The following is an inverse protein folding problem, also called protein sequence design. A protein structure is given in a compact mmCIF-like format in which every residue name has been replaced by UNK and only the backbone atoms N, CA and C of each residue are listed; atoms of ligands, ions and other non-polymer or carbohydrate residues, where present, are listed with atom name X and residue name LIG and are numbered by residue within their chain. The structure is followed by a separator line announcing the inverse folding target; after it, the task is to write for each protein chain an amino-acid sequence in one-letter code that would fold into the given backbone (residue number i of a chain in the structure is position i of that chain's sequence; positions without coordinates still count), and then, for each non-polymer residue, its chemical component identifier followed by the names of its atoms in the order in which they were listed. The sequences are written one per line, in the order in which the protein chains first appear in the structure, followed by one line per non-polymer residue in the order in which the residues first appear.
data_IF_150325739690
#
_entry.id   IF_150325739690
#
_cell.length_a   1.000
_cell.length_b   1.000
_cell.length_c   1.000
_cell.angle_alpha   90.00
_cell.angle_beta   90.00
_cell.angle_gamma   90.00
#
_symmetry.space_group_name_H-M   'P 1'
#
loop_
_entity.id
_entity.type
_entity.pdbx_description
1 polymer ?
#
# COMPACT_ATOMS: atom_id res chain seq x y z
N UNK A 1 25.50 51.18 -43.10
CA UNK A 1 25.11 51.01 -41.62
C UNK A 1 24.01 49.93 -41.20
N UNK A 2 24.50 49.01 -40.64
CA UNK A 2 24.67 48.53 -38.79
C UNK A 2 23.55 48.94 -37.84
N UNK A 3 22.69 48.11 -37.56
CA UNK A 3 22.97 46.81 -36.68
C UNK A 3 21.86 45.85 -36.64
N UNK A 4 22.05 44.57 -36.44
CA UNK A 4 22.10 44.01 -35.49
C UNK A 4 21.84 44.02 -34.02
N UNK A 5 20.95 42.67 -33.56
CA UNK A 5 20.56 42.03 -32.09
C UNK A 5 19.79 42.77 -31.25
N UNK A 6 18.46 42.17 -31.05
CA UNK A 6 18.77 40.88 -29.46
C UNK A 6 17.52 40.55 -29.55
N UNK A 7 17.90 38.92 -29.17
CA UNK A 7 17.11 37.92 -28.87
C UNK A 7 16.48 39.03 -27.03
N UNK A 8 15.17 38.41 -26.60
CA UNK A 8 14.72 38.02 -25.27
C UNK A 8 13.22 37.70 -25.48
N UNK A 9 12.88 36.64 -25.39
CA UNK A 9 12.82 35.54 -24.08
C UNK A 9 11.55 35.86 -23.31
N UNK A 10 10.22 34.98 -23.41
CA UNK A 10 10.04 34.75 -22.34
C UNK A 10 8.81 33.40 -23.03
N UNK A 11 9.60 32.07 -23.34
CA UNK A 11 8.59 30.92 -22.61
C UNK A 11 7.98 30.75 -21.32
N UNK A 12 7.07 30.73 -20.20
CA UNK A 12 6.34 29.76 -19.94
C UNK A 12 5.61 30.41 -19.01
N UNK A 13 3.94 30.43 -18.83
CA UNK A 13 3.11 30.02 -17.58
C UNK A 13 2.10 29.25 -18.17
N UNK A 14 2.62 27.30 -18.39
CA UNK A 14 2.09 26.13 -18.49
C UNK A 14 1.95 25.94 -17.05
N UNK A 15 0.39 26.26 -16.41
CA UNK A 15 0.27 26.27 -14.76
C UNK A 15 0.15 24.61 -14.66
N UNK A 16 0.90 24.20 -14.60
CA UNK A 16 0.79 22.41 -14.08
C UNK A 16 0.47 22.53 -12.84
N UNK A 17 -1.18 22.30 -13.02
CA UNK A 17 -2.47 21.71 -12.41
C UNK A 17 -1.70 20.63 -11.48
N UNK A 18 -0.96 21.18 -9.92
CA UNK A 18 -1.02 20.52 -9.05
C UNK A 18 -2.08 19.50 -8.35
N UNK A 19 -2.56 18.22 -9.26
CA UNK A 19 -3.29 16.90 -8.88
C UNK A 19 -3.04 17.10 -7.31
N UNK A 20 -3.88 17.92 -6.64
CA UNK A 20 -3.86 17.75 -4.90
C UNK A 20 -4.18 16.17 -4.73
N UNK A 21 -3.13 15.11 -4.45
CA UNK A 21 -3.82 13.97 -4.00
C UNK A 21 -4.31 14.16 -2.62
N UNK A 22 -5.77 14.63 -2.51
CA UNK A 22 -6.54 14.38 -1.21
C UNK A 22 -6.50 13.14 -0.49
N UNK A 23 -5.23 12.69 0.54
CA UNK A 23 -5.18 11.72 1.14
C UNK A 23 -6.71 11.63 1.75
N UNK A 24 -7.68 10.84 1.28
CA UNK A 24 -8.79 10.09 2.12
C UNK A 24 -8.31 10.18 3.93
N UNK A 25 -8.54 11.29 4.31
CA UNK A 25 -8.42 10.82 6.02
C UNK A 25 -9.83 9.75 6.21
N UNK A 26 -9.92 8.70 5.97
CA UNK A 26 -11.08 7.91 7.07
C UNK A 26 -10.74 8.34 8.35
N UNK A 27 -11.59 9.32 8.88
CA UNK A 27 -11.92 9.27 10.32
C UNK A 27 -12.78 7.87 10.57
N UNK A 28 -12.14 7.02 11.36
CA UNK A 28 -12.16 5.51 11.72
C UNK A 28 -12.94 5.91 12.70
N UNK A 29 -14.23 5.96 12.40
CA UNK A 29 -15.42 5.47 13.63
C UNK A 29 -14.73 4.77 14.80
N UNK A 30 -14.36 4.97 16.03
CA UNK A 30 -13.99 4.13 17.09
C UNK A 30 -14.51 2.91 17.45
N UNK A 31 -13.75 1.52 16.92
CA UNK A 31 -15.11 0.51 16.82
C UNK A 31 -15.09 0.53 18.50
N UNK A 32 -16.19 0.09 19.12
CA UNK A 32 -16.97 0.05 20.05
C UNK A 32 -15.48 -1.06 20.74
N UNK A 33 -15.20 -0.68 22.31
CA UNK A 33 -14.28 -1.48 23.20
C UNK A 33 -15.18 -2.64 23.29
N UNK A 34 -14.76 -3.64 23.09
CA UNK A 34 -15.63 -4.92 23.62
C UNK A 34 -16.15 -5.01 24.77
N UNK A 35 -17.31 -5.58 25.07
CA UNK A 35 -18.35 -5.48 26.54
C UNK A 35 -17.51 -6.13 27.49
N UNK A 36 -17.38 -5.38 28.44
CA UNK A 36 -17.30 -5.60 29.59
C UNK A 36 -17.13 -6.92 30.37
N UNK A 37 -17.76 -7.87 30.03
CA UNK A 37 -17.81 -9.28 30.26
C UNK A 37 -16.98 -10.15 29.82
N UNK A 38 -16.64 -10.12 29.12
CA UNK A 38 -15.51 -10.77 28.31
C UNK A 38 -14.39 -10.66 28.49
N UNK A 39 -13.92 -9.44 29.18
CA UNK A 39 -12.49 -9.38 29.94
C UNK A 39 -12.70 -9.30 31.75
N UNK A 40 -14.29 -9.82 31.76
CA UNK A 40 -14.53 -9.94 33.46
C UNK A 40 -13.22 -11.12 33.99
N UNK A 41 -13.19 -12.13 33.00
CA UNK A 41 -13.02 -13.51 33.00
C UNK A 41 -11.30 -13.84 32.80
N UNK A 42 -10.54 -12.88 31.81
CA UNK A 42 -9.56 -13.11 31.47
C UNK A 42 -8.72 -12.46 32.50
N UNK A 43 -7.10 -12.84 32.63
CA UNK A 43 -5.97 -12.46 33.41
C UNK A 43 -5.35 -11.13 32.48
N UNK A 44 -4.17 -11.01 33.03
CA UNK A 44 -3.41 -9.84 32.39
C UNK A 44 -3.24 -10.31 31.03
N UNK A 45 -2.64 -11.47 30.93
CA UNK A 45 -1.15 -12.20 29.94
C UNK A 45 -2.70 -12.32 28.65
N UNK A 46 -3.78 -13.47 29.30
CA UNK A 46 -4.59 -13.43 28.17
C UNK A 46 -5.01 -12.31 27.72
N UNK A 47 -5.51 -11.50 28.55
CA UNK A 47 -5.99 -9.98 27.76
C UNK A 47 -5.09 -9.17 26.54
N UNK A 48 -3.66 -9.26 26.77
CA UNK A 48 -2.85 -8.64 26.23
C UNK A 48 -2.85 -9.92 24.78
N UNK A 49 -2.47 -10.87 25.16
CA UNK A 49 -2.86 -12.19 23.78
C UNK A 49 -4.05 -11.91 23.01
N UNK A 50 -5.53 -11.69 23.65
CA UNK A 50 -6.66 -11.21 23.17
C UNK A 50 -6.69 -9.86 22.13
N UNK A 51 -6.45 -9.19 22.51
CA UNK A 51 -5.93 -7.46 22.13
C UNK A 51 -4.97 -8.04 20.62
N UNK A 52 -4.10 -8.60 20.46
CA UNK A 52 -3.65 -8.46 19.30
C UNK A 52 -4.59 -8.82 17.48
N UNK A 53 -6.11 -8.97 17.78
CA UNK A 53 -6.84 -9.63 16.82
C UNK A 53 -8.18 -8.66 17.47
N UNK A 54 -8.40 -7.85 18.67
CA UNK A 54 -9.93 -7.72 18.60
C UNK A 54 -9.80 -5.88 18.98
N UNK A 55 -8.26 -5.41 19.13
CA UNK A 55 -8.43 -3.91 19.41
C UNK A 55 -7.88 -3.37 18.25
N UNK A 56 -8.49 -1.90 18.29
CA UNK A 56 -8.08 -0.74 17.23
C UNK A 56 -6.66 -0.65 16.85
N UNK A 57 -6.13 -0.27 15.54
CA UNK A 57 -4.38 -0.38 15.58
C UNK A 57 -3.36 -2.19 16.39
N UNK A 58 -4.34 -2.85 16.56
CA UNK A 58 -3.74 -4.35 17.00
C UNK A 58 -2.84 -5.29 15.41
N UNK A 59 -2.23 -5.72 15.91
CA UNK A 59 -1.34 -6.89 14.33
C UNK A 59 -2.69 -7.12 13.64
N UNK A 60 -3.31 -7.80 13.94
CA UNK A 60 -4.56 -8.31 13.60
C UNK A 60 -5.82 -7.18 12.53
N UNK A 61 -5.52 -5.95 13.09
CA UNK A 61 -6.30 -4.87 11.98
C UNK A 61 -4.84 -4.31 11.32
N UNK A 62 -3.80 -4.13 11.25
CA UNK A 62 -3.08 -3.93 10.37
C UNK A 62 -3.06 -4.99 9.16
N UNK A 63 -2.64 -6.37 9.41
CA UNK A 63 -2.53 -7.38 8.55
C UNK A 63 -4.05 -7.33 7.37
N UNK A 64 -5.33 -7.06 8.02
CA UNK A 64 -6.11 -6.54 7.17
C UNK A 64 -5.95 -5.45 6.48
N UNK A 65 -5.77 -4.06 6.70
CA UNK A 65 -5.71 -2.98 6.38
C UNK A 65 -5.11 -3.19 5.14
N UNK A 66 -4.15 -3.77 5.60
CA UNK A 66 -2.55 -3.84 3.80
C UNK A 66 -3.28 -4.84 3.28
N UNK A 67 -4.20 -6.16 3.55
CA UNK A 67 -4.21 -6.82 2.59
C UNK A 67 -5.58 -5.89 1.66
N UNK A 68 -6.32 -5.00 2.31
CA UNK A 68 -7.50 -4.37 1.39
C UNK A 68 -6.47 -3.21 0.95
N UNK A 69 -5.23 -2.88 1.29
CA UNK A 69 -4.69 -1.95 0.32
C UNK A 69 -4.37 -2.49 -1.44
N UNK A 70 -3.99 -3.75 -0.81
CA UNK A 70 -3.62 -4.54 -1.84
C UNK A 70 -4.38 -4.44 -3.49
N UNK A 71 -5.47 -3.87 -3.33
CA UNK A 71 -6.46 -3.77 -4.48
C UNK A 71 -6.01 -2.31 -5.25
N UNK A 72 -5.76 -1.60 -4.18
CA UNK A 72 -5.83 -0.41 -4.41
C UNK A 72 -3.86 0.10 -5.10
N UNK A 73 -3.02 -0.95 -4.71
CA UNK A 73 -1.81 -0.87 -5.22
C UNK A 73 -1.46 -1.94 -6.37
N UNK A 74 -2.12 -2.85 -6.78
CA UNK A 74 -2.15 -3.31 -7.97
C UNK A 74 -2.93 -2.22 -8.97
N UNK A 75 -4.25 -1.55 -8.70
CA UNK A 75 -4.22 -0.49 -9.69
C UNK A 75 -3.23 0.57 -9.85
N UNK A 76 -2.57 1.46 -9.11
CA UNK A 76 -1.57 1.94 -8.77
C UNK A 76 -0.60 1.71 -9.50
N UNK A 77 0.27 0.27 -9.43
CA UNK A 77 1.06 -0.06 -9.77
C UNK A 77 0.96 -0.33 -11.61
N UNK A 78 -0.49 -1.16 -11.89
CA UNK A 78 -0.76 -0.78 -13.61
C UNK A 78 -0.68 0.44 -14.09
N UNK A 79 -1.23 1.36 -13.54
CA UNK A 79 -1.05 3.04 -14.07
C UNK A 79 0.06 3.60 -13.81
N UNK A 80 0.79 3.24 -13.44
CA UNK A 80 2.45 3.55 -13.61
C UNK A 80 3.06 3.05 -14.48
N UNK A 81 3.01 1.47 -14.47
CA UNK A 81 3.42 0.69 -15.76
C UNK A 81 3.04 1.35 -16.76
N UNK A 82 1.54 2.03 -17.14
CA UNK A 82 1.34 2.69 -18.44
C UNK A 82 2.01 4.14 -18.70
N UNK A 83 1.88 4.48 -17.90
CA UNK A 83 2.26 5.78 -17.98
C UNK A 83 3.84 5.73 -18.14
N UNK A 84 4.70 4.80 -17.75
CA UNK A 84 5.98 4.65 -18.24
C UNK A 84 6.51 4.29 -19.89
N UNK A 85 5.40 3.24 -20.51
CA UNK A 85 5.19 2.69 -21.62
C UNK A 85 4.89 3.74 -22.49
N UNK A 86 3.74 4.47 -22.31
CA UNK A 86 3.62 5.74 -23.40
C UNK A 86 4.61 7.20 -23.25
N UNK A 87 4.95 7.05 -22.10
CA UNK A 87 6.46 8.24 -22.03
C UNK A 87 7.53 7.58 -22.75
N UNK A 88 8.53 6.11 -22.54
CA UNK A 88 9.06 5.82 -22.92
C UNK A 88 9.15 5.90 -24.42
N UNK A 89 7.86 5.42 -24.98
CA UNK A 89 7.38 5.66 -26.73
C UNK A 89 6.97 7.04 -27.11
N UNK A 90 6.70 7.59 -26.74
CA UNK A 90 6.86 8.97 -26.87
C UNK A 90 8.13 9.49 -27.24
N UNK A 91 8.37 9.57 -25.95
CA UNK A 91 10.25 9.93 -25.86
C UNK A 91 10.88 9.63 -27.19
N UNK A 92 11.40 7.97 -27.36
CA UNK A 92 12.04 7.21 -28.20
C UNK A 92 11.25 7.62 -29.76
N UNK A 93 10.44 8.28 -30.08
CA UNK A 93 9.65 8.43 -31.36
C UNK A 93 10.40 10.20 -31.36
N UNK A 94 10.14 10.92 -30.65
CA UNK A 94 10.57 12.46 -30.57
C UNK A 94 11.99 12.35 -31.32
N UNK A 95 12.84 11.33 -30.17
CA UNK A 95 14.24 11.12 -30.82
C UNK A 95 14.52 10.50 -31.99
N UNK A 96 13.72 9.77 -33.05
CA UNK A 96 14.02 9.55 -34.34
C UNK A 96 14.07 7.97 -34.01
N UNK A 97 14.37 7.44 -32.58
CA UNK A 97 14.75 5.92 -32.28
C UNK A 97 13.52 5.06 -31.67
N UNK A 98 12.21 4.92 -32.51
CA UNK A 98 11.02 4.10 -32.01
C UNK A 98 10.86 2.77 -31.68
N UNK A 99 12.19 2.25 -31.70
CA UNK A 99 12.73 0.91 -31.25
C UNK A 99 13.19 0.90 -29.83
N UNK A 100 14.04 1.77 -29.74
CA UNK A 100 14.27 1.99 -28.27
C UNK A 100 14.02 1.92 -27.40
N UNK A 101 14.51 1.98 -26.09
CA UNK A 101 13.57 0.88 -24.98
C UNK A 101 14.35 1.79 -23.69
N UNK A 102 14.48 3.07 -23.31
CA UNK A 102 14.95 4.15 -22.73
C UNK A 102 14.91 3.25 -21.27
N UNK A 103 13.38 3.26 -20.75
CA UNK A 103 12.83 2.98 -19.62
C UNK A 103 12.32 2.00 -19.41
N UNK A 104 13.10 0.59 -20.30
CA UNK A 104 12.79 -0.67 -20.00
C UNK A 104 12.82 -1.43 -18.42
N UNK A 105 14.16 -0.50 -17.72
CA UNK A 105 14.52 -1.02 -16.70
C UNK A 105 13.35 -0.86 -15.50
N UNK A 106 12.62 0.27 -15.65
CA UNK A 106 11.79 0.97 -15.01
C UNK A 106 10.26 0.01 -14.89
N UNK A 107 9.84 -0.70 -16.31
CA UNK A 107 8.81 -1.47 -16.75
C UNK A 107 8.98 -2.98 -15.55
N UNK A 108 10.18 -3.18 -16.62
CA UNK A 108 10.31 -4.30 -15.47
C UNK A 108 10.12 -4.19 -14.00
N UNK A 109 10.97 -3.60 -13.30
CA UNK A 109 11.15 -3.15 -11.93
C UNK A 109 9.16 -3.03 -11.34
N UNK A 110 8.24 -2.23 -12.18
CA UNK A 110 7.11 -2.32 -12.29
C UNK A 110 6.18 -3.43 -12.09
N UNK A 111 6.75 -4.11 -13.35
CA UNK A 111 6.19 -5.56 -13.13
C UNK A 111 6.60 -6.83 -12.42
N UNK A 112 7.62 -6.82 -12.49
CA UNK A 112 7.89 -7.64 -10.92
C UNK A 112 7.59 -7.25 -9.61
N UNK A 113 7.20 -5.87 -9.43
CA UNK A 113 6.34 -5.50 -8.22
C UNK A 113 4.98 -5.91 -8.41
N UNK A 114 4.07 -6.15 -9.73
CA UNK A 114 3.02 -6.91 -10.14
C UNK A 114 2.90 -7.84 -9.63
N UNK A 115 3.79 -8.96 -10.25
CA UNK A 115 4.07 -10.42 -9.99
C UNK A 115 4.26 -10.40 -8.69
N UNK A 116 4.90 -10.19 -7.98
CA UNK A 116 5.23 -10.40 -6.26
C UNK A 116 4.25 -10.19 -5.63
N UNK A 117 3.33 -9.01 -5.69
CA UNK A 117 1.47 -8.63 -5.31
C UNK A 117 0.80 -9.73 -4.85
N UNK A 118 1.09 -10.76 -5.58
CA UNK A 118 0.10 -12.10 -4.92
C UNK A 118 0.25 -13.07 -4.13
N UNK A 119 2.07 -13.18 -4.23
CA UNK A 119 3.00 -13.89 -3.60
C UNK A 119 2.53 -13.03 -1.64
N UNK A 120 2.09 -11.54 -1.79
CA UNK A 120 2.44 -10.89 -0.93
C UNK A 120 1.07 -10.99 -0.29
N UNK A 121 -0.04 -10.55 -0.99
CA UNK A 121 -1.35 -11.01 -0.83
C UNK A 121 -1.92 -12.55 0.28
N UNK A 122 -1.30 -13.45 -0.35
CA UNK A 122 -1.12 -14.91 0.37
C UNK A 122 -0.74 -14.87 1.65
N UNK A 123 0.91 -14.49 1.74
CA UNK A 123 1.56 -14.20 2.91
C UNK A 123 0.95 -13.50 4.12
N UNK A 124 0.07 -12.59 3.52
CA UNK A 124 -0.41 -11.85 4.44
C UNK A 124 -1.96 -12.46 5.18
N UNK A 125 -2.86 -13.00 4.41
CA UNK A 125 -3.59 -13.80 4.75
C UNK A 125 -3.07 -15.24 5.15
N UNK A 126 -1.98 -15.79 5.02
CA UNK A 126 -1.87 -16.83 6.00
C UNK A 126 -1.28 -16.17 7.28
N UNK A 127 -0.05 -15.85 7.46
CA UNK A 127 0.11 -14.61 8.20
C UNK A 127 -1.13 -14.15 9.45
N UNK A 128 -2.03 -13.43 8.79
CA UNK A 128 -3.47 -13.01 10.09
C UNK A 128 -4.32 -14.53 10.44
N UNK A 129 -4.52 -15.69 9.06
CA UNK A 129 -4.93 -17.21 9.88
C UNK A 129 -3.92 -17.40 10.94
N UNK A 130 -2.98 -17.37 10.57
CA UNK A 130 -2.23 -18.24 11.72
C UNK A 130 -1.91 -17.36 12.83
N UNK A 131 -2.44 -16.03 12.98
CA UNK A 131 -2.32 -15.12 14.25
C UNK A 131 -3.46 -15.41 15.08
N UNK A 132 -4.52 -15.73 14.42
CA UNK A 132 -5.84 -16.28 14.79
C UNK A 132 -5.55 -17.24 15.54
N UNK A 133 -5.57 -18.85 14.48
CA UNK A 133 -4.63 -19.67 15.50
C UNK A 133 -4.02 -19.76 16.57
N UNK A 134 -2.79 -19.10 16.57
CA UNK A 134 -2.20 -18.86 17.38
C UNK A 134 -2.34 -18.28 18.90
N UNK A 135 -3.54 -17.35 18.39
CA UNK A 135 -4.08 -16.73 19.51
C UNK A 135 -4.94 -17.59 20.46
N UNK A 136 -5.72 -17.93 19.35
CA UNK A 136 -6.75 -19.59 20.40
C UNK A 136 -6.05 -20.50 21.05
N UNK A 137 -4.73 -21.10 19.97
CA UNK A 137 -4.05 -21.84 20.93
C UNK A 137 -3.36 -21.57 21.97
N UNK A 138 -3.08 -20.22 22.32
CA UNK A 138 -2.14 -20.56 23.68
C UNK A 138 -3.30 -19.82 24.72
N UNK A 139 -4.66 -19.14 24.36
CA UNK A 139 -5.70 -18.70 25.44
C UNK A 139 -6.51 -20.54 25.83
N UNK A 140 -6.27 -21.38 24.82
CA UNK A 140 -7.13 -23.01 25.28
C UNK A 140 -5.94 -23.43 25.89
N UNK A 141 -4.68 -23.56 25.60
CA UNK A 141 -3.55 -23.94 26.41
C UNK A 141 -3.23 -23.52 27.85
N UNK A 142 -3.20 -22.17 27.70
CA UNK A 142 -3.27 -21.65 29.52
C UNK A 142 -4.31 -21.98 30.46
N UNK A 143 -5.73 -21.83 30.14
CA UNK A 143 -6.99 -22.30 30.35
C UNK A 143 -6.64 -23.91 30.99
N UNK A 144 -6.11 -24.78 30.27
CA UNK A 144 -5.62 -26.33 30.61
C UNK A 144 -4.94 -26.28 32.07
N UNK A 145 -4.01 -24.97 31.73
CA UNK A 145 -3.02 -25.37 33.06
C UNK A 145 -3.63 -24.89 34.44
N UNK A 146 -4.46 -24.05 34.30
CA UNK A 146 -5.40 -23.75 35.90
C UNK A 146 -6.17 -24.48 36.53
N UNK A 147 -5.64 -26.03 36.34
CA UNK A 147 -6.11 -27.13 36.96
C UNK A 147 -5.79 -27.69 38.07
#
# INVERSE_FOLDING_TARGET
MRNLSTMLGFVALSSVAVLAFGVPTHAEKPSAAPSTDAFAKMDRAQTLVYNLNHVANSTGFYLLQDIRGIDTMDHDLTKALRQVQEVDKTFNRLRGNPDNRSMQAVSIKIEKALNSRAIFEEDLKDAYITLKSAIEETLVSDTGKKK
#
